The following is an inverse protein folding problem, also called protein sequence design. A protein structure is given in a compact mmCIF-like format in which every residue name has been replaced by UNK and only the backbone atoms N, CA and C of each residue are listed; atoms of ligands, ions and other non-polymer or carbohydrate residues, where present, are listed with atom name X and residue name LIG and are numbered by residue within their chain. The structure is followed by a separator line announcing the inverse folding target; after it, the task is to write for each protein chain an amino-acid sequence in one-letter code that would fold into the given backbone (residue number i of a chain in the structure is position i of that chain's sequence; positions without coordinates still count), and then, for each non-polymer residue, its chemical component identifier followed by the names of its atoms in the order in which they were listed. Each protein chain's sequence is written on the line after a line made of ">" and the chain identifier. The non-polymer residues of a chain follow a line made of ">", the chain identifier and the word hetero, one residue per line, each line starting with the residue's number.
data_IF_498737565353
#
_entry.id   IF_498737565353
#
_cell.length_a   1.000
_cell.length_b   1.000
_cell.length_c   1.000
_cell.angle_alpha   90.00
_cell.angle_beta   90.00
_cell.angle_gamma   90.00
#
_symmetry.space_group_name_H-M   'P 1'
#
loop_
_entity.id
_entity.type
_entity.pdbx_description
1 polymer ?
#
# COMPACT_ATOMS: atom_id res chain seq x y z
N UNK A 1 -0.36 -20.51 -10.96
CA UNK A 1 -0.02 -19.26 -11.09
C UNK A 1 0.98 -19.50 -10.25
N UNK A 2 1.70 -18.01 -10.58
CA UNK A 2 2.91 -17.39 -9.96
C UNK A 2 2.79 -15.97 -9.38
N UNK A 3 2.74 -15.19 -7.88
CA UNK A 3 2.37 -14.31 -7.62
C UNK A 3 3.61 -13.27 -7.71
N UNK A 4 3.49 -12.30 -8.06
CA UNK A 4 4.80 -11.47 -7.84
C UNK A 4 4.44 -10.77 -6.51
N UNK A 5 5.72 -10.75 -5.03
CA UNK A 5 5.80 -10.39 -3.65
C UNK A 5 6.22 -8.92 -4.18
N UNK A 6 5.59 -7.60 -3.42
CA UNK A 6 6.63 -6.33 -3.08
C UNK A 6 6.40 -6.15 -1.80
N UNK A 7 7.48 -6.27 -1.23
CA UNK A 7 7.69 -5.53 0.55
C UNK A 7 8.19 -4.53 0.50
N UNK A 8 7.66 -3.65 1.34
CA UNK A 8 7.85 -2.64 1.54
C UNK A 8 7.64 -2.43 2.66
N UNK A 9 9.11 -1.75 4.02
CA UNK A 9 9.10 -2.06 5.25
C UNK A 9 8.07 -0.52 5.99
N UNK A 10 7.76 0.56 4.82
CA UNK A 10 7.67 1.95 5.55
C UNK A 10 6.37 2.82 4.45
N UNK A 11 5.53 3.29 4.38
CA UNK A 11 4.66 4.14 3.86
C UNK A 11 5.13 4.15 2.51
N UNK A 12 6.48 5.12 2.84
CA UNK A 12 7.76 5.63 2.00
C UNK A 12 8.12 4.74 0.44
N UNK A 13 8.28 3.92 1.24
CA UNK A 13 9.01 2.48 0.59
C UNK A 13 7.34 2.06 -0.87
N UNK A 14 6.58 1.66 -0.19
CA UNK A 14 5.84 1.18 -0.43
C UNK A 14 4.95 2.75 -1.75
N UNK A 15 5.13 3.89 -1.44
CA UNK A 15 4.24 5.00 -2.03
C UNK A 15 5.27 5.02 -3.59
N UNK A 16 6.86 4.74 -3.45
CA UNK A 16 7.99 4.43 -4.74
C UNK A 16 7.96 3.37 -5.30
N UNK A 17 7.70 2.70 -4.97
CA UNK A 17 6.50 1.19 -5.62
C UNK A 17 5.42 1.31 -6.23
N UNK A 18 4.90 2.03 -6.01
CA UNK A 18 3.50 2.64 -6.76
C UNK A 18 3.60 3.58 -7.68
N UNK A 19 4.65 4.44 -7.76
CA UNK A 19 5.23 5.34 -8.50
C UNK A 19 5.41 4.97 -10.38
N UNK A 20 5.48 3.55 -10.16
CA UNK A 20 5.49 3.53 -11.45
C UNK A 20 4.14 2.65 -12.07
N UNK A 21 3.35 3.53 -12.76
CA UNK A 21 1.49 2.88 -12.98
C UNK A 21 1.92 1.82 -13.87
N UNK A 22 2.75 1.63 -14.66
CA UNK A 22 2.91 0.15 -15.60
C UNK A 22 3.33 -1.18 -14.25
N UNK A 23 3.21 -1.07 -13.59
CA UNK A 23 3.58 -2.30 -12.46
C UNK A 23 2.67 -2.30 -10.99
N UNK A 24 1.38 -2.20 -11.20
CA UNK A 24 0.96 -1.49 -10.03
C UNK A 24 0.16 -3.46 -9.44
N UNK A 25 0.66 -4.03 -8.14
CA UNK A 25 -0.22 -4.65 -7.61
C UNK A 25 -1.22 -4.62 -7.43
N UNK A 26 -2.27 -6.27 -8.08
CA UNK A 26 -3.44 -6.35 -7.74
C UNK A 26 -4.22 -6.14 -6.39
N UNK A 27 -3.12 -5.91 -5.41
CA UNK A 27 -3.89 -6.00 -4.18
C UNK A 27 -2.87 -5.24 -3.14
N UNK A 28 -3.32 -4.32 -2.49
CA UNK A 28 -2.01 -4.28 -1.15
C UNK A 28 -2.60 -4.54 0.25
N UNK A 29 -1.49 -5.32 0.91
CA UNK A 29 -1.37 -5.95 2.10
C UNK A 29 -1.03 -4.60 3.32
N UNK A 30 -1.65 -3.71 3.90
CA UNK A 30 -1.35 -3.03 4.24
C UNK A 30 -1.08 -3.46 5.86
N UNK A 31 -0.18 -3.15 6.73
CA UNK A 31 -0.09 -3.02 8.81
C UNK A 31 -0.18 -1.61 8.74
N UNK A 32 -1.27 -1.56 10.09
CA UNK A 32 -1.88 -0.19 10.22
C UNK A 32 -1.04 0.26 11.63
N UNK A 33 0.36 -0.47 12.15
CA UNK A 33 0.70 -0.33 13.30
C UNK A 33 1.99 0.21 12.49
N UNK A 34 2.58 0.90 11.65
CA UNK A 34 3.73 1.14 11.20
C UNK A 34 4.08 2.18 11.88
N UNK A 35 5.74 2.41 11.76
CA UNK A 35 6.63 4.08 12.44
C UNK A 35 6.57 4.55 12.08
N UNK A 36 6.42 4.99 10.92
CA UNK A 36 6.57 6.65 10.51
C UNK A 36 5.11 6.97 9.42
N UNK A 37 4.59 7.15 8.57
CA UNK A 37 3.60 7.17 7.62
C UNK A 37 2.25 6.51 8.35
N UNK A 38 1.46 6.92 9.30
CA UNK A 38 0.29 5.68 9.65
C UNK A 38 -0.08 5.19 8.44
N UNK A 39 -1.19 4.12 8.52
CA UNK A 39 -1.66 3.42 7.31
C UNK A 39 -2.83 4.33 6.98
N UNK A 40 -3.25 5.35 7.95
CA UNK A 40 -4.21 5.93 7.38
C UNK A 40 -4.12 6.88 6.23
N UNK A 41 -2.94 8.08 6.65
CA UNK A 41 -2.31 8.77 5.77
C UNK A 41 -1.70 7.77 4.41
N UNK A 42 -1.15 6.81 4.20
CA UNK A 42 -0.94 5.70 3.29
C UNK A 42 -2.33 5.78 2.89
N UNK A 43 -3.78 5.48 3.14
CA UNK A 43 -4.88 5.32 2.42
C UNK A 43 -5.19 6.06 1.70
N UNK A 44 -5.18 7.58 2.32
CA UNK A 44 -5.56 8.90 1.91
C UNK A 44 -4.98 9.09 0.75
N UNK A 45 -3.75 8.97 0.49
CA UNK A 45 -2.57 9.14 -0.77
C UNK A 45 -3.34 8.21 -1.97
N UNK A 46 -3.67 7.07 -1.37
CA UNK A 46 -4.34 5.76 -2.42
C UNK A 46 -5.51 6.81 -2.69
N UNK A 47 -6.44 6.65 -2.14
CA UNK A 47 -7.76 7.51 -2.49
C UNK A 47 -7.64 8.52 -3.53
N UNK A 48 -6.68 9.77 -3.25
CA UNK A 48 -6.81 10.94 -3.61
C UNK A 48 -5.96 10.55 -5.03
N UNK A 49 -5.48 9.57 -5.46
CA UNK A 49 -4.67 9.10 -6.88
C UNK A 49 -5.82 8.52 -7.74
N UNK A 50 -5.62 9.01 -8.63
CA UNK A 50 -6.93 8.51 -9.84
C UNK A 50 -6.46 7.29 -10.48
N UNK A 51 -5.44 6.46 -10.02
CA UNK A 51 -5.13 5.49 -10.24
C UNK A 51 -5.11 4.64 -9.10
N UNK A 52 -4.57 4.41 -8.10
CA UNK A 52 -4.04 3.81 -6.82
C UNK A 52 -5.54 3.49 -6.09
N UNK A 53 -6.59 4.42 -6.02
CA UNK A 53 -7.89 4.37 -5.54
C UNK A 53 -8.67 3.21 -5.48
N UNK A 54 -8.50 2.43 -6.78
CA UNK A 54 -9.49 1.34 -7.19
C UNK A 54 -8.18 -0.05 -6.77
N UNK A 55 -7.22 0.17 -6.49
CA UNK A 55 -6.48 -0.79 -5.57
C UNK A 55 -7.09 -1.71 -4.46
N UNK A 56 -7.45 -2.85 -4.40
CA UNK A 56 -8.60 -3.20 -3.14
C UNK A 56 -6.76 -3.48 -2.15
N UNK A 57 -7.66 -2.56 -1.14
CA UNK A 57 -6.10 -2.35 0.21
C UNK A 57 -6.61 -2.79 1.10
N UNK A 58 -5.78 -4.03 1.95
CA UNK A 58 -6.74 -4.84 3.37
C UNK A 58 -5.77 -4.04 4.59
N UNK A 59 -6.12 -3.45 5.31
CA UNK A 59 -5.65 -3.35 6.30
C UNK A 59 -5.53 -4.12 7.69
N UNK A 60 -4.29 -4.34 8.21
CA UNK A 60 -4.53 -5.26 9.48
C UNK A 60 -3.98 -4.35 10.36
N UNK A 61 -4.79 -4.18 11.64
CA UNK A 61 -4.40 -3.58 13.25
C UNK A 61 -4.47 -4.72 13.50
N UNK A 62 -3.08 -5.90 13.51
CA UNK A 62 -3.08 -6.60 15.24
C UNK A 62 -2.85 -5.35 16.27
N UNK A 63 -3.74 -5.50 16.49
CA UNK A 63 -4.13 -5.21 18.29
C UNK A 63 -3.90 -6.23 18.95
N UNK A 64 -3.00 -7.76 18.55
CA UNK A 64 -2.64 -8.07 19.63
C UNK A 64 -1.71 -8.80 19.90
#
# INVERSE_FOLDING_TARGET
>A
MKHQLNEAKHGEEALQILRDKSKLPDIILLGLNMLNINGIEFLKILENDSVLKYIPTYGNSNDF
#
